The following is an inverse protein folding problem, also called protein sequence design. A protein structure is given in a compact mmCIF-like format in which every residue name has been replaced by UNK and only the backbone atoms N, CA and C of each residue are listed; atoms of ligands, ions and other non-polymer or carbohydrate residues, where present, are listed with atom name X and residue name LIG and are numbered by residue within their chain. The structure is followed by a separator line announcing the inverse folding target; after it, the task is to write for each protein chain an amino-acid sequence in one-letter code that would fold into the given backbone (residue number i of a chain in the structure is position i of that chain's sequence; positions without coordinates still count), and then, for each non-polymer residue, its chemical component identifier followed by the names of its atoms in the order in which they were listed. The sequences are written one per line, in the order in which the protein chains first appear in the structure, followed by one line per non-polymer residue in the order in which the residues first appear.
data_IF_326242992651
#
_entry.id   IF_326242992651
#
_cell.length_a   1.000
_cell.length_b   1.000
_cell.length_c   1.000
_cell.angle_alpha   90.00
_cell.angle_beta   90.00
_cell.angle_gamma   90.00
#
_symmetry.space_group_name_H-M   'P 1'
#
loop_
_entity.id
_entity.type
_entity.pdbx_description
1 polymer ?
#
# COMPACT_ATOMS: atom_id res chain seq x y z
N UNK A 1 18.44 -6.38 17.11
CA UNK A 1 18.01 -5.88 15.31
C UNK A 1 17.51 -6.96 14.62
N UNK A 2 17.42 -6.38 13.63
CA UNK A 2 16.49 -6.45 12.38
C UNK A 2 16.76 -6.29 10.59
N UNK A 3 16.22 -6.30 10.17
CA UNK A 3 15.96 -6.06 8.75
C UNK A 3 14.52 -5.66 8.20
N UNK A 4 14.77 -4.62 6.83
CA UNK A 4 13.28 -4.73 6.63
C UNK A 4 13.54 -5.23 5.16
N UNK A 5 12.49 -5.94 4.76
CA UNK A 5 12.66 -6.51 3.62
C UNK A 5 11.72 -5.80 2.61
N UNK A 6 12.35 -5.80 1.31
CA UNK A 6 11.65 -5.33 -0.07
C UNK A 6 10.96 -5.49 -1.09
N UNK A 7 10.86 -5.18 -2.28
CA UNK A 7 10.15 -5.67 -3.33
C UNK A 7 11.34 -6.81 -4.08
N UNK A 8 11.66 -7.83 -4.51
CA UNK A 8 10.12 -8.22 -4.37
C UNK A 8 10.66 -9.80 -3.50
N UNK A 9 10.82 -9.72 -2.59
CA UNK A 9 11.49 -10.35 -1.38
C UNK A 9 10.40 -10.36 0.03
N UNK A 10 8.83 -9.93 -0.01
CA UNK A 10 7.64 -9.73 0.76
C UNK A 10 7.53 -10.78 1.25
N UNK A 11 7.25 -11.95 0.14
CA UNK A 11 6.72 -13.37 0.53
C UNK A 11 7.79 -13.95 0.37
N UNK A 12 8.71 -13.85 -0.41
CA UNK A 12 9.62 -14.85 -0.71
C UNK A 12 10.69 -15.11 0.51
N UNK A 13 10.70 -14.15 1.58
CA UNK A 13 11.25 -14.41 2.33
C UNK A 13 10.69 -15.46 3.95
N UNK A 14 9.04 -15.41 3.28
CA UNK A 14 8.61 -15.67 4.57
C UNK A 14 8.98 -17.71 4.65
N UNK A 15 9.50 -18.49 3.48
CA UNK A 15 9.79 -19.88 3.79
C UNK A 15 11.35 -20.11 4.79
N UNK A 16 11.61 -18.62 4.93
CA UNK A 16 12.86 -18.98 5.47
C UNK A 16 12.85 -18.58 7.56
N UNK A 17 11.61 -17.98 7.51
CA UNK A 17 11.05 -17.44 8.86
C UNK A 17 10.01 -18.79 9.45
N UNK A 18 10.33 -18.93 10.65
CA UNK A 18 9.40 -19.75 11.22
C UNK A 18 8.32 -18.91 12.09
N UNK A 19 8.06 -18.33 13.04
CA UNK A 19 8.16 -17.69 13.46
C UNK A 19 7.24 -16.16 13.00
N UNK A 20 5.83 -15.89 12.61
CA UNK A 20 5.73 -14.41 12.25
C UNK A 20 4.34 -13.83 12.96
N UNK A 21 3.82 -13.18 13.59
CA UNK A 21 3.08 -11.94 13.72
C UNK A 21 1.98 -12.13 13.19
N UNK A 22 0.78 -11.63 13.92
CA UNK A 22 -0.80 -12.35 13.13
C UNK A 22 -1.36 -11.85 11.88
N UNK A 23 -0.63 -10.42 12.07
CA UNK A 23 -0.82 -10.02 10.60
C UNK A 23 0.34 -10.46 9.44
N UNK A 24 1.02 -10.55 9.60
CA UNK A 24 2.21 -10.69 8.59
C UNK A 24 2.09 -12.22 8.01
N UNK A 25 1.48 -12.80 9.05
CA UNK A 25 1.15 -14.30 8.16
C UNK A 25 -0.61 -14.37 7.65
N UNK A 26 -1.57 -13.53 8.33
CA UNK A 26 -2.86 -13.11 7.35
C UNK A 26 -2.37 -12.87 6.08
N UNK A 27 -1.51 -11.38 5.77
CA UNK A 27 -1.12 -10.81 4.54
C UNK A 27 -0.33 -11.76 3.69
N UNK A 28 0.34 -12.77 4.39
CA UNK A 28 1.04 -13.49 3.67
C UNK A 28 2.50 -13.11 3.25
N UNK A 29 3.03 -11.92 3.69
CA UNK A 29 3.75 -10.81 2.97
C UNK A 29 4.62 -10.48 4.24
N UNK A 30 6.25 -10.16 4.55
CA UNK A 30 7.01 -9.97 5.39
C UNK A 30 7.43 -8.66 4.85
N UNK A 31 7.68 -7.27 5.45
CA UNK A 31 8.56 -6.37 5.49
C UNK A 31 9.38 -5.75 6.84
N UNK A 32 9.48 -6.19 7.65
CA UNK A 32 10.38 -6.10 8.77
C UNK A 32 10.04 -7.86 9.54
N UNK A 33 11.80 -7.90 9.41
CA UNK A 33 12.30 -9.13 10.75
C UNK A 33 13.10 -8.52 11.64
N UNK A 34 12.38 -9.42 12.61
CA UNK A 34 13.62 -9.23 14.32
C UNK A 34 14.06 -10.32 14.16
N UNK A 35 15.39 -10.09 14.78
CA UNK A 35 16.45 -11.00 14.90
C UNK A 35 16.62 -11.20 16.64
N UNK A 36 16.12 -11.68 17.26
CA UNK A 36 16.50 -11.82 18.30
C UNK A 36 16.93 -13.30 19.15
N UNK A 37 16.39 -13.53 20.30
CA UNK A 37 16.57 -15.08 19.89
C UNK A 37 15.83 -16.53 19.17
N UNK A 38 15.23 -15.68 18.99
CA UNK A 38 14.30 -16.32 17.29
C UNK A 38 14.20 -15.33 16.27
N UNK A 39 14.40 -15.56 14.93
CA UNK A 39 13.77 -14.82 14.04
C UNK A 39 12.28 -14.91 13.84
N UNK A 40 11.63 -13.68 13.59
CA UNK A 40 10.51 -13.22 13.76
C UNK A 40 10.10 -12.68 12.57
N UNK A 41 9.20 -12.80 11.78
CA UNK A 41 8.64 -11.87 10.40
C UNK A 41 7.46 -11.27 10.85
N UNK A 42 7.19 -9.66 10.44
CA UNK A 42 6.69 -8.80 10.91
C UNK A 42 5.92 -8.24 9.86
N UNK A 43 4.27 -7.84 9.42
CA UNK A 43 3.87 -6.61 8.61
C UNK A 43 3.79 -5.36 9.11
N UNK A 44 4.79 -4.12 8.94
CA UNK A 44 4.02 -2.72 9.48
C UNK A 44 3.65 -2.06 8.20
N UNK A 45 3.68 -2.62 6.85
CA UNK A 45 3.03 -1.58 5.46
C UNK A 45 1.49 -1.46 5.94
N UNK A 46 1.14 -2.90 6.02
CA UNK A 46 -0.64 -2.76 6.74
C UNK A 46 -1.02 -1.38 7.52
N UNK A 47 -0.52 -1.25 8.74
CA UNK A 47 -0.72 0.07 9.43
C UNK A 47 0.18 1.08 9.31
N UNK A 48 1.20 1.26 8.46
CA UNK A 48 1.91 2.61 7.95
C UNK A 48 1.13 2.94 7.16
N UNK A 49 0.51 2.37 6.25
CA UNK A 49 -0.35 3.17 5.33
C UNK A 49 -1.50 3.46 5.52
N UNK A 50 -2.01 2.61 6.39
CA UNK A 50 -3.76 2.89 7.72
C UNK A 50 -3.57 4.65 7.92
N UNK A 51 -2.10 5.12 8.07
CA UNK A 51 -1.70 6.01 9.01
C UNK A 51 -2.02 7.18 8.00
N UNK A 52 -1.46 7.10 7.23
CA UNK A 52 -1.47 8.06 5.72
C UNK A 52 -2.66 8.46 5.03
N UNK A 53 -3.81 7.13 5.67
CA UNK A 53 -5.52 7.71 5.10
C UNK A 53 -5.82 9.35 5.75
N UNK A 54 -6.64 9.80 5.50
CA UNK A 54 -7.29 10.66 5.94
C UNK A 54 -8.11 9.82 6.75
N UNK A 55 -8.99 10.83 7.43
CA UNK A 55 -10.00 10.26 8.80
C UNK A 55 -10.87 10.70 8.30
N UNK A 56 -11.64 9.40 6.95
CA UNK A 56 -12.51 9.08 6.09
C UNK A 56 -13.46 8.65 6.84
N UNK A 57 -14.46 8.95 7.45
CA UNK A 57 -16.07 8.83 7.19
C UNK A 57 -16.35 7.73 6.29
N UNK A 58 -16.77 6.36 6.92
CA UNK A 58 -17.43 5.83 6.29
C UNK A 58 -16.70 5.32 5.21
N UNK A 59 -15.52 4.78 5.20
CA UNK A 59 -14.51 3.98 3.87
C UNK A 59 -15.34 2.92 3.72
N UNK A 60 -16.27 2.06 4.49
CA UNK A 60 -16.76 0.27 3.95
C UNK A 60 -17.34 0.91 2.68
N UNK A 61 -18.30 2.50 2.42
CA UNK A 61 -18.97 2.13 1.51
C UNK A 61 -18.19 2.67 0.30
N UNK A 62 -17.04 2.96 0.13
CA UNK A 62 -15.70 3.38 -1.08
C UNK A 62 -15.71 2.60 -1.76
N UNK A 63 -16.00 2.87 -2.94
CA UNK A 63 -15.16 2.38 -4.13
C UNK A 63 -13.83 2.49 -4.63
N UNK A 64 -13.21 1.45 -4.28
CA UNK A 64 -11.78 1.49 -4.00
C UNK A 64 -10.80 0.55 -5.18
N UNK A 65 -10.00 0.97 -5.90
CA UNK A 65 -9.09 0.56 -7.04
C UNK A 65 -7.83 0.60 -6.55
N UNK A 66 -7.39 -0.80 -6.43
CA UNK A 66 -6.11 -1.29 -6.57
C UNK A 66 -5.25 -1.36 -7.64
N UNK A 67 -4.21 -0.71 -7.80
CA UNK A 67 -3.43 -1.48 -9.24
C UNK A 67 -2.56 -1.94 -8.71
N UNK A 68 -2.07 -3.30 -9.13
CA UNK A 68 -0.87 -4.46 -8.72
C UNK A 68 -1.58 -4.81 -7.59
N UNK A 69 -0.75 -6.09 -7.43
CA UNK A 69 -1.24 -7.28 -6.84
C UNK A 69 0.60 -7.75 -6.08
N UNK A 70 1.12 -6.80 -5.32
CA UNK A 70 2.28 -7.14 -4.96
C UNK A 70 2.34 -7.50 -3.32
N UNK A 71 3.52 -7.66 -2.78
CA UNK A 71 3.75 -7.32 -1.46
C UNK A 71 3.14 -6.70 -0.52
N UNK A 72 3.42 -5.43 -1.02
CA UNK A 72 2.40 -4.13 -0.47
C UNK A 72 0.77 -3.81 -0.74
N UNK A 73 0.58 -4.45 -1.93
CA UNK A 73 -0.96 -4.19 -2.29
C UNK A 73 -1.30 -5.75 -1.53
N UNK A 74 -1.05 -5.92 -0.89
CA UNK A 74 -1.47 -7.55 -0.17
C UNK A 74 -1.75 -7.14 1.27
N UNK A 75 -0.61 -6.00 1.35
CA UNK A 75 -0.82 -5.48 3.12
C UNK A 75 -2.26 -4.38 3.04
N UNK A 76 -2.35 -3.70 1.95
CA UNK A 76 -3.33 -2.55 1.65
C UNK A 76 -4.47 -3.08 1.90
N UNK A 77 -4.55 -4.03 0.61
CA UNK A 77 -6.04 -5.38 0.39
C UNK A 77 -6.27 -5.43 1.64
N UNK A 78 -5.29 -6.07 2.88
CA UNK A 78 -5.64 -6.77 3.86
C UNK A 78 -5.97 -5.66 4.80
N UNK A 79 -5.86 -4.30 5.11
CA UNK A 79 -6.32 -3.25 5.87
C UNK A 79 -7.48 -3.02 5.04
N UNK A 80 -7.96 -2.90 4.16
CA UNK A 80 -8.77 -2.23 3.96
C UNK A 80 -10.25 -3.59 4.02
N UNK A 81 -9.53 -4.72 4.03
CA UNK A 81 -11.02 -5.32 4.22
C UNK A 81 -11.37 -5.64 6.39
N UNK A 82 -10.41 -5.65 6.93
CA UNK A 82 -10.61 -5.50 8.34
C UNK A 82 -10.48 -3.86 8.83
N UNK A 83 -11.21 -3.00 7.78
CA UNK A 83 -11.23 -1.60 7.84
C UNK A 83 -13.22 -2.05 7.27
N UNK A 84 -13.51 -3.23 6.49
CA UNK A 84 -14.79 -3.62 6.50
C UNK A 84 -15.09 -2.82 5.05
N UNK A 85 -14.14 -2.72 4.25
CA UNK A 85 -14.20 -2.21 2.78
C UNK A 85 -14.60 -3.27 2.18
N UNK A 86 -15.92 -3.10 1.12
CA UNK A 86 -16.33 -4.19 0.57
C UNK A 86 -16.36 -4.10 -1.11
N UNK A 87 -16.12 -2.46 -1.35
CA UNK A 87 -16.11 -2.27 -2.70
C UNK A 87 -14.78 -2.20 -3.25
N UNK A 88 -13.67 -3.16 -3.32
CA UNK A 88 -12.41 -3.55 -3.96
C UNK A 88 -12.21 -3.95 -4.73
N UNK A 89 -11.70 -3.29 -6.23
CA UNK A 89 -11.51 -3.96 -7.17
C UNK A 89 -9.87 -3.81 -7.43
N UNK A 90 -9.15 -5.42 -7.68
CA UNK A 90 -7.61 -5.06 -8.05
C UNK A 90 -7.71 -5.77 -9.20
N UNK A 91 -6.38 -4.34 -9.84
CA UNK A 91 -6.18 -4.86 -11.34
C UNK A 91 -4.55 -5.12 -11.70
N UNK A 92 -4.47 -6.50 -12.13
CA UNK A 92 -2.71 -7.12 -12.12
C UNK A 92 -2.68 -7.24 -13.38
N UNK A 93 -2.02 -7.19 -14.41
CA UNK A 93 -1.00 -7.52 -15.16
C UNK A 93 -1.66 -9.29 -15.22
N UNK A 94 -1.47 -10.01 -14.29
CA UNK A 94 -0.81 -11.38 -14.21
C UNK A 94 -2.61 -11.47 -13.08
N UNK A 95 -3.15 -12.56 -13.78
CA UNK A 95 -4.37 -13.18 -13.15
C UNK A 95 -4.04 -14.15 -11.44
N UNK A 96 -4.21 -13.26 -10.71
CA UNK A 96 -4.09 -13.44 -9.41
C UNK A 96 -4.99 -14.02 -8.28
N UNK A 97 -5.42 -15.25 -7.43
CA UNK A 97 -6.55 -15.49 -6.63
C UNK A 97 -6.29 -14.26 -5.55
N UNK A 98 -7.23 -13.45 -5.14
CA UNK A 98 -7.77 -12.38 -3.90
C UNK A 98 -7.58 -12.96 -2.61
N UNK A 99 -6.83 -12.07 -1.98
CA UNK A 99 -7.17 -13.08 -0.18
C UNK A 99 -8.12 -12.05 0.43
N UNK A 100 -8.33 -12.60 1.25
CA UNK A 100 -9.20 -12.05 2.14
C UNK A 100 -10.72 -11.56 1.52
N UNK A 101 -11.08 -12.90 1.11
CA UNK A 101 -12.64 -12.97 0.50
C UNK A 101 -13.33 -14.19 0.71
N UNK A 102 -13.93 -14.33 1.50
CA UNK A 102 -15.13 -15.28 1.24
C UNK A 102 -15.66 -16.70 -0.01
N UNK A 103 -15.44 -15.93 -1.18
CA UNK A 103 -15.42 -16.32 -2.34
C UNK A 103 -14.63 -16.46 -3.33
N UNK A 104 -13.72 -17.32 -3.80
CA UNK A 104 -12.71 -17.43 -5.04
C UNK A 104 -12.69 -16.06 -6.05
N UNK A 105 -12.11 -15.20 -5.79
CA UNK A 105 -12.37 -14.31 -6.73
C UNK A 105 -10.58 -14.28 -7.05
N UNK A 106 -10.49 -12.94 -8.39
CA UNK A 106 -9.01 -12.98 -8.91
C UNK A 106 -9.19 -11.67 -9.21
N UNK A 107 -7.72 -10.94 -9.12
CA UNK A 107 -7.12 -9.68 -9.85
C UNK A 107 -7.97 -9.27 -11.04
N UNK A 108 -8.57 -8.62 -11.81
CA UNK A 108 -9.29 -8.17 -12.84
C UNK A 108 -8.20 -7.76 -13.71
N UNK A 109 -8.39 -8.16 -15.21
CA UNK A 109 -7.25 -7.44 -16.18
C UNK A 109 -7.35 -6.51 -15.78
N UNK A 110 -5.91 -5.69 -16.28
CA UNK A 110 -5.37 -3.90 -16.60
C UNK A 110 -6.61 -3.42 -17.86
N UNK A 111 -6.73 -3.80 -18.93
CA UNK A 111 -7.68 -3.88 -19.84
C UNK A 111 -8.96 -3.74 -19.45
N UNK A 112 -9.79 -4.05 -18.25
CA UNK A 112 -10.53 -3.61 -17.80
C UNK A 112 -10.79 -2.76 -17.03
N UNK A 113 -9.88 -1.87 -16.98
CA UNK A 113 -9.93 -0.85 -15.76
C UNK A 113 -10.71 0.23 -15.98
N UNK A 114 -10.79 1.05 -17.15
CA UNK A 114 -11.40 2.24 -17.50
C UNK A 114 -12.87 1.68 -17.29
N UNK A 115 -13.78 1.16 -17.50
CA UNK A 115 -14.96 0.57 -17.09
C UNK A 115 -14.82 1.22 -15.75
N UNK A 116 -14.14 1.38 -14.31
CA UNK A 116 -14.37 1.36 -13.19
C UNK A 116 -13.59 3.11 -12.47
N UNK A 117 -13.22 3.43 -13.66
CA UNK A 117 -12.16 4.70 -13.49
C UNK A 117 -13.48 5.77 -12.58
N UNK A 118 -14.39 5.73 -13.41
CA UNK A 118 -15.43 7.32 -13.22
C UNK A 118 -16.32 6.24 -11.47
N UNK A 119 -16.48 5.50 -11.60
CA UNK A 119 -17.02 4.63 -10.23
C UNK A 119 -15.91 5.43 -9.22
N UNK A 120 -14.67 5.64 -9.20
CA UNK A 120 -13.60 5.33 -8.12
C UNK A 120 -14.16 6.06 -7.25
N UNK A 121 -13.80 6.03 -5.83
CA UNK A 121 -13.58 7.26 -4.87
C UNK A 121 -12.17 7.03 -4.19
N UNK A 122 -11.25 5.66 -4.48
CA UNK A 122 -9.75 5.89 -4.27
C UNK A 122 -8.91 4.82 -5.17
N UNK A 123 -8.27 5.66 -5.53
CA UNK A 123 -7.28 5.27 -6.54
C UNK A 123 -6.15 4.72 -6.03
N UNK A 124 -5.52 3.69 -5.49
CA UNK A 124 -4.02 2.99 -4.88
C UNK A 124 -3.00 2.64 -6.32
N UNK A 125 -1.96 3.36 -6.20
CA UNK A 125 -1.15 2.77 -7.07
C UNK A 125 -0.24 1.89 -6.10
N UNK A 126 0.37 0.40 -6.56
CA UNK A 126 1.20 -0.02 -6.30
C UNK A 126 2.32 -1.26 -7.11
N UNK A 127 2.31 -0.37 -8.21
CA UNK A 127 3.51 -0.30 -9.22
C UNK A 127 4.10 0.95 -9.52
N UNK A 128 5.38 0.17 -9.90
CA UNK A 128 6.23 1.64 -10.17
C UNK A 128 6.09 1.56 -11.55
N UNK A 129 4.55 1.84 -12.44
CA UNK A 129 4.22 2.57 -13.22
C UNK A 129 2.80 2.96 -13.36
N UNK A 130 2.94 4.21 -14.25
CA UNK A 130 1.09 4.52 -14.23
C UNK A 130 0.70 3.83 -15.07
N UNK A 131 -0.65 2.98 -14.86
CA UNK A 131 -1.64 2.36 -15.89
C UNK A 131 -2.58 2.73 -16.36
N UNK A 132 -2.70 4.04 -15.55
CA UNK A 132 -4.06 4.90 -16.36
C UNK A 132 -3.45 5.42 -17.79
N UNK A 133 -4.52 5.53 -18.77
CA UNK A 133 -3.99 5.93 -19.90
C UNK A 133 -4.13 7.44 -19.87
N UNK A 134 -3.84 8.37 -20.75
CA UNK A 134 -3.92 9.58 -20.59
C UNK A 134 -5.29 10.32 -21.00
N UNK A 135 -5.84 9.45 -22.05
CA UNK A 135 -7.12 9.20 -22.67
C UNK A 135 -8.37 9.33 -21.63
N UNK A 136 -8.12 8.37 -20.86
CA UNK A 136 -8.99 8.05 -19.52
C UNK A 136 -8.93 9.01 -18.05
N UNK A 137 -7.88 9.67 -17.98
CA UNK A 137 -7.60 10.86 -16.86
C UNK A 137 -8.97 11.55 -16.52
N UNK A 138 -9.50 11.99 -17.82
CA UNK A 138 -10.83 12.74 -17.90
C UNK A 138 -11.96 11.98 -16.85
N UNK A 139 -11.69 10.28 -17.27
CA UNK A 139 -12.83 9.65 -16.64
C UNK A 139 -12.95 9.92 -14.67
N UNK A 140 -11.88 10.19 -14.43
CA UNK A 140 -11.76 10.18 -12.80
C UNK A 140 -12.11 11.24 -12.38
N UNK A 141 -13.11 11.03 -11.10
CA UNK A 141 -13.67 12.49 -10.55
C UNK A 141 -12.01 12.92 -9.70
N UNK A 142 -12.65 14.33 -10.18
CA UNK A 142 -12.30 15.15 -8.91
C UNK A 142 -11.94 15.10 -7.54
N UNK A 143 -12.98 14.71 -7.00
CA UNK A 143 -12.78 14.46 -5.61
C UNK A 143 -12.39 12.66 -5.59
N UNK A 144 -12.07 11.73 -6.45
CA UNK A 144 -11.44 10.78 -6.39
C UNK A 144 -9.99 10.64 -5.32
N UNK A 145 -9.66 10.24 -4.51
CA UNK A 145 -8.52 10.08 -3.87
C UNK A 145 -7.68 9.20 -4.39
N UNK A 146 -6.44 10.09 -4.45
CA UNK A 146 -4.98 8.88 -5.17
C UNK A 146 -4.15 8.95 -4.37
N UNK A 147 -3.95 7.57 -4.72
CA UNK A 147 -2.63 7.36 -3.61
C UNK A 147 -1.62 6.78 -4.58
N UNK A 148 -0.23 6.82 -3.90
CA UNK A 148 1.11 6.26 -4.70
C UNK A 148 1.69 5.85 -3.75
N UNK A 149 2.17 4.24 -3.95
CA UNK A 149 2.95 3.98 -2.86
C UNK A 149 4.92 4.17 -3.45
N UNK A 150 4.65 4.62 -4.39
CA UNK A 150 5.88 4.78 -5.27
C UNK A 150 6.04 6.49 -4.38
N UNK A 151 7.92 6.34 -3.94
CA UNK A 151 8.09 7.50 -3.21
C UNK A 151 9.22 8.31 -3.76
N UNK A 152 10.09 7.81 -4.71
CA UNK A 152 10.85 8.19 -5.17
C UNK A 152 10.70 8.04 -6.98
N UNK A 153 10.46 8.92 -7.66
CA UNK A 153 10.64 10.11 -6.84
C UNK A 153 8.87 10.60 -6.55
N UNK A 154 8.89 11.86 -6.11
CA UNK A 154 7.98 12.09 -5.17
C UNK A 154 6.31 12.35 -5.80
N UNK A 155 6.44 13.00 -7.19
CA UNK A 155 5.80 13.27 -7.74
C UNK A 155 5.90 12.35 -8.91
N UNK A 156 5.16 11.14 -8.53
CA UNK A 156 5.16 10.27 -9.68
C UNK A 156 4.88 10.34 -11.05
N UNK A 157 4.74 9.83 -12.12
CA UNK A 157 3.83 9.85 -13.53
C UNK A 157 2.48 9.69 -13.55
N UNK A 158 1.89 8.89 -12.09
CA UNK A 158 0.76 8.89 -11.68
C UNK A 158 0.26 9.74 -11.37
N UNK A 159 1.24 9.95 -10.09
CA UNK A 159 0.33 11.49 -9.47
C UNK A 159 0.31 12.92 -10.32
N UNK A 160 1.61 13.08 -10.76
CA UNK A 160 1.50 14.41 -11.72
C UNK A 160 0.36 14.34 -12.90
N UNK A 161 0.06 13.21 -13.67
CA UNK A 161 -1.20 12.96 -14.16
C UNK A 161 -2.16 13.91 -14.03
N UNK A 162 -2.67 14.21 -12.41
CA UNK A 162 -3.77 14.71 -11.77
C UNK A 162 -2.92 15.92 -10.99
N UNK A 163 -3.86 17.12 -11.54
CA UNK A 163 -3.95 18.30 -11.03
C UNK A 163 -4.10 18.55 -9.83
N UNK A 164 -5.72 18.33 -9.81
CA UNK A 164 -6.45 19.19 -8.99
C UNK A 164 -7.61 17.62 -7.65
N UNK A 165 -6.89 16.52 -7.91
CA UNK A 165 -7.19 15.81 -6.99
C UNK A 165 -6.59 15.76 -6.00
N UNK A 166 -7.20 14.93 -4.51
CA UNK A 166 -6.38 15.07 -3.19
C UNK A 166 -5.49 13.93 -3.38
N UNK A 167 -4.08 14.33 -3.05
CA UNK A 167 -3.01 13.39 -2.91
C UNK A 167 -2.62 12.42 -1.88
N UNK A 168 -2.34 11.46 -1.79
CA UNK A 168 -1.30 10.86 -0.47
C UNK A 168 0.10 10.04 -1.58
N UNK A 169 1.36 10.51 -1.16
CA UNK A 169 2.28 10.36 -1.58
C UNK A 169 3.03 9.30 -0.88
N UNK A 170 3.54 8.31 -1.39
CA UNK A 170 4.51 6.86 -0.93
C UNK A 170 5.27 7.31 0.40
N UNK A 171 5.95 8.54 0.50
CA UNK A 171 7.17 8.87 1.48
C UNK A 171 5.89 8.96 3.01
N UNK A 172 4.73 9.36 3.14
CA UNK A 172 4.31 9.02 4.33
C UNK A 172 3.93 7.92 4.49
N UNK A 173 3.81 6.87 3.70
CA UNK A 173 4.19 5.10 4.21
C UNK A 173 5.29 4.87 4.28
N UNK A 174 6.40 4.79 3.52
CA UNK A 174 7.76 4.69 4.27
C UNK A 174 8.18 5.19 5.60
N UNK A 175 7.66 6.49 5.87
CA UNK A 175 7.87 6.93 7.17
C UNK A 175 7.26 5.90 8.27
N UNK A 176 5.95 5.48 8.34
CA UNK A 176 5.17 5.38 9.11
C UNK A 176 5.65 3.84 9.16
N UNK A 177 5.59 3.05 8.39
CA UNK A 177 5.95 1.88 8.13
C UNK A 177 7.54 1.66 8.93
N UNK A 178 8.49 2.67 9.28
CA UNK A 178 9.90 2.41 9.04
C UNK A 178 9.95 2.77 10.55
N UNK A 179 8.99 3.67 11.08
CA UNK A 179 8.86 4.16 12.27
C UNK A 179 8.49 2.89 13.22
N UNK A 180 7.16 1.80 12.76
CA UNK A 180 7.07 1.13 13.50
C UNK A 180 7.89 -0.65 13.34
N UNK A 181 9.08 -0.59 12.45
CA UNK A 181 9.93 -1.13 12.15
C UNK A 181 10.91 -0.47 13.32
N UNK A 182 11.19 0.09 13.43
CA UNK A 182 12.27 0.97 14.66
C UNK A 182 11.80 0.41 16.47
N UNK A 183 10.51 0.57 16.18
CA UNK A 183 9.70 0.10 17.58
C UNK A 183 9.71 -1.60 18.03
N UNK A 184 9.78 -2.21 16.43
CA UNK A 184 9.62 -3.61 17.02
C UNK A 184 11.05 -4.44 17.39
N UNK A 185 11.99 -3.74 16.60
CA UNK A 185 13.54 -3.87 17.24
C UNK A 185 14.15 -2.95 18.16
N UNK A 186 13.47 -1.87 18.45
CA UNK A 186 14.44 -1.04 19.89
C UNK A 186 13.82 -0.63 21.22
N UNK A 187 11.74 -1.51 20.76
CA UNK A 187 11.24 -1.04 21.95
C UNK A 187 10.29 0.37 21.92
N UNK A 188 11.12 1.50 21.34
CA UNK A 188 9.83 2.69 21.20
C UNK A 188 9.99 2.86 20.11
N UNK A 189 9.02 3.81 19.98
CA UNK A 189 8.62 4.41 18.55
C UNK A 189 9.10 5.99 18.56
N UNK A 190 10.28 6.20 16.95
CA UNK A 190 10.87 7.88 16.67
C UNK A 190 9.45 8.27 17.13
N UNK A 191 10.09 9.74 17.06
CA UNK A 191 8.45 10.74 16.53
C UNK A 191 9.42 10.84 15.14
N UNK A 192 7.58 11.37 14.54
CA UNK A 192 8.05 11.71 12.73
C UNK A 192 7.01 12.51 12.99
N UNK A 193 8.83 13.83 13.28
CA UNK A 193 7.67 15.31 12.99
C UNK A 193 8.12 15.99 11.89
N UNK A 194 7.98 17.14 11.65
CA UNK A 194 7.55 18.17 10.06
C UNK A 194 9.22 18.38 9.97
N UNK A 195 10.13 18.34 10.69
CA UNK A 195 11.42 18.01 10.47
C UNK A 195 12.21 16.85 9.44
N UNK A 196 11.67 15.74 9.97
CA UNK A 196 11.81 15.00 9.53
C UNK A 196 11.53 14.64 8.42
N UNK A 197 10.48 14.56 7.93
CA UNK A 197 9.43 14.90 6.66
C UNK A 197 9.96 15.21 5.51
N UNK A 198 10.32 17.20 5.86
CA UNK A 198 10.78 18.09 5.08
C UNK A 198 12.58 17.54 4.78
N UNK A 199 13.14 16.83 5.46
CA UNK A 199 14.69 16.47 5.30
C UNK A 199 14.36 15.17 4.48
N UNK A 200 13.56 14.54 4.85
CA UNK A 200 12.96 13.00 3.77
C UNK A 200 12.85 14.00 1.95
N UNK A 201 12.10 14.64 2.30
CA UNK A 201 11.51 15.42 0.98
C UNK A 201 12.24 15.80 0.17
N UNK A 202 13.48 16.14 0.71
CA UNK A 202 14.66 16.84 -0.06
C UNK A 202 15.67 16.10 -0.48
N UNK A 203 15.53 14.85 0.09
CA UNK A 203 16.14 13.65 -0.61
C UNK A 203 15.82 13.11 -1.43
N UNK A 204 14.64 12.96 -1.82
CA UNK A 204 13.66 11.90 -2.51
C UNK A 204 13.29 12.85 -3.42
N UNK A 205 13.73 14.14 -3.93
CA UNK A 205 13.12 15.38 -4.87
C UNK A 205 14.82 14.63 -5.99
#
# INVERSE_FOLDING_TARGET
VGLNITMPFKQKIMRHIIEFDQHAKKINAVNCVSIKKKIKGFNTDWEGYYKTLPRMKNIKNKNIIILGYGGAALAIHYLLRIKGCNQIRVFNRTKKKLKFIKNTRFTESIKDLDKYLSSADIIINTTPKNLINSKNIKMIKKTTLLSDIVYNPKETDFLSSFTENKKIYGISMLIEQAALSFKIWLGFKPSVDKKLVKILDKIIT
#
